data_IF_550072889883
#
_entry.id   IF_550072889883
#
_cell.length_a   1.000
_cell.length_b   1.000
_cell.length_c   1.000
_cell.angle_alpha   90.00
_cell.angle_beta   90.00
_cell.angle_gamma   90.00
#
_symmetry.space_group_name_H-M   'P 1'
#
loop_
_entity.id
_entity.type
_entity.pdbx_description
1 polymer ?
#
# COMPACT_ATOMS: atom_id res chain seq x y z
N UNK A 1 -7.92 19.85 13.45
CA UNK A 1 -6.81 18.74 12.76
C UNK A 1 -7.44 18.18 11.30
N UNK A 2 -6.82 18.59 10.39
CA UNK A 2 -7.05 18.30 8.97
C UNK A 2 -6.04 17.46 8.55
N UNK A 3 -6.66 16.34 7.91
CA UNK A 3 -5.53 15.16 7.28
C UNK A 3 -5.96 14.96 5.92
N UNK A 4 -4.78 14.86 4.68
CA UNK A 4 -5.01 14.17 3.38
C UNK A 4 -4.88 12.84 3.56
N UNK A 5 -5.66 11.95 3.75
CA UNK A 5 -5.41 10.50 3.62
C UNK A 5 -5.71 9.86 2.08
N UNK A 6 -4.23 9.20 1.74
CA UNK A 6 -4.01 9.22 0.53
C UNK A 6 -3.50 6.97 0.17
N UNK A 7 -4.52 6.19 -0.27
CA UNK A 7 -4.59 5.24 0.34
C UNK A 7 -3.93 4.75 -1.10
N UNK A 8 -3.10 4.04 -1.98
CA UNK A 8 -2.47 3.92 -2.93
C UNK A 8 -2.43 2.35 -3.33
N UNK A 9 -3.41 1.59 -3.39
CA UNK A 9 -3.50 0.43 -4.36
C UNK A 9 -3.06 0.59 -5.49
N UNK A 10 -3.05 -1.22 -5.98
CA UNK A 10 -2.87 -1.83 -7.52
C UNK A 10 -3.75 -1.29 -8.68
N UNK A 11 -4.71 -1.00 -7.74
CA UNK A 11 -6.54 -0.82 -8.82
C UNK A 11 -6.47 0.54 -8.50
N UNK A 12 -6.86 1.30 -7.57
CA UNK A 12 -7.47 2.47 -7.07
C UNK A 12 -6.89 3.57 -6.31
N UNK A 13 -7.07 4.22 -6.47
CA UNK A 13 -5.89 5.54 -5.25
C UNK A 13 -7.44 5.76 -4.17
N UNK A 14 -7.62 5.94 -3.22
CA UNK A 14 -8.67 6.48 -1.81
C UNK A 14 -8.49 6.98 -1.28
N UNK A 15 -8.61 8.33 -1.43
CA UNK A 15 -8.86 9.46 -0.89
C UNK A 15 -9.88 10.20 0.26
N UNK A 16 -9.27 10.36 1.38
CA UNK A 16 -9.70 11.00 2.28
C UNK A 16 -9.49 12.14 3.03
N UNK A 17 -9.71 13.66 2.68
CA UNK A 17 -10.12 14.84 3.75
C UNK A 17 -10.66 14.59 4.70
N UNK A 18 -10.24 14.22 5.33
CA UNK A 18 -10.52 14.29 7.03
C UNK A 18 -10.14 15.88 7.87
N UNK A 19 -11.58 16.15 8.32
CA UNK A 19 -11.47 16.93 9.23
C UNK A 19 -12.03 16.77 10.25
N UNK A 20 -11.48 17.18 11.38
CA UNK A 20 -12.16 16.93 12.94
C UNK A 20 -13.25 17.48 13.71
N UNK A 21 -13.57 18.41 12.71
CA UNK A 21 -14.90 19.59 13.03
C UNK A 21 -15.66 19.37 12.20
N UNK A 22 -15.79 17.95 11.46
CA UNK A 22 -16.75 16.71 10.59
C UNK A 22 -17.34 16.08 11.03
N UNK A 23 -18.23 15.34 11.24
CA UNK A 23 -18.62 13.79 11.30
C UNK A 23 -18.03 13.03 9.87
N UNK A 24 -16.97 12.10 10.27
CA UNK A 24 -16.78 11.11 9.46
C UNK A 24 -17.26 10.84 7.76
N UNK A 25 -18.66 10.38 8.25
CA UNK A 25 -19.37 10.29 7.46
C UNK A 25 -19.51 11.66 6.41
N UNK A 26 -19.17 12.87 6.31
CA UNK A 26 -19.17 14.14 5.93
C UNK A 26 -18.27 14.52 5.36
N UNK A 27 -17.35 13.95 5.75
CA UNK A 27 -15.83 14.05 4.89
C UNK A 27 -15.64 13.73 3.72
N UNK A 28 -15.01 14.78 2.79
CA UNK A 28 -14.65 14.50 1.26
C UNK A 28 -13.94 13.03 1.38
N UNK A 29 -14.90 12.24 0.20
CA UNK A 29 -13.87 10.86 -0.30
C UNK A 29 -14.37 10.61 -1.53
N UNK A 30 -12.93 10.31 -2.21
CA UNK A 30 -12.80 10.14 -3.23
C UNK A 30 -12.32 8.81 -4.11
N UNK A 31 -12.64 7.92 -4.93
CA UNK A 31 -12.06 6.72 -4.97
C UNK A 31 -11.63 7.06 -6.51
N UNK A 32 -10.64 6.83 -6.81
CA UNK A 32 -10.02 6.96 -8.44
C UNK A 32 -8.79 5.81 -8.80
N UNK A 33 -8.92 5.59 -10.15
CA UNK A 33 -8.24 4.42 -10.67
C UNK A 33 -6.65 5.14 -10.25
N UNK A 34 -5.79 4.21 -9.90
CA UNK A 34 -4.39 4.38 -9.35
C UNK A 34 -3.44 4.37 -10.24
N UNK A 35 -2.47 5.47 -10.12
CA UNK A 35 -1.13 5.94 -10.64
C UNK A 35 -0.99 4.82 -11.93
N UNK A 36 -0.75 3.58 -11.12
CA UNK A 36 -0.24 2.57 -12.31
C UNK A 36 -1.16 2.29 -13.22
N UNK A 37 -2.67 2.34 -12.61
CA UNK A 37 -3.80 1.75 -13.63
C UNK A 37 -3.80 2.97 -15.00
N UNK A 38 -3.30 3.78 -14.74
CA UNK A 38 -3.36 5.18 -15.56
C UNK A 38 -2.59 5.20 -16.24
N UNK A 39 -1.24 5.26 -15.84
CA UNK A 39 -0.30 5.14 -16.75
C UNK A 39 0.32 4.02 -17.12
N UNK A 40 -0.42 2.69 -17.13
CA UNK A 40 -0.21 1.69 -18.17
C UNK A 40 -1.40 1.84 -19.36
N UNK A 41 -2.56 2.70 -18.98
CA UNK A 41 -3.40 2.79 -20.32
C UNK A 41 -2.53 3.83 -21.19
N UNK A 42 -1.96 5.12 -20.87
CA UNK A 42 -1.38 5.60 -21.76
C UNK A 42 -0.37 5.02 -22.15
N UNK A 43 0.45 4.14 -21.94
CA UNK A 43 1.50 3.14 -22.14
C UNK A 43 0.91 2.14 -23.37
N UNK A 44 0.08 2.01 -23.44
CA UNK A 44 -1.13 0.94 -24.13
C UNK A 44 -1.47 1.71 -25.37
N UNK A 45 -1.99 2.87 -25.12
CA UNK A 45 -2.26 3.82 -26.37
C UNK A 45 -0.57 4.27 -27.11
N UNK A 46 -0.15 4.42 -26.77
CA UNK A 46 1.42 4.90 -27.32
C UNK A 46 2.01 3.51 -27.67
N UNK A 47 1.53 2.49 -27.46
CA UNK A 47 2.08 1.35 -28.52
C UNK A 47 1.07 1.29 -29.49
N UNK A 48 0.00 1.52 -29.13
CA UNK A 48 -0.58 1.00 -31.16
C UNK A 48 -0.33 2.48 -31.43
N UNK A 49 -0.07 3.36 -31.21
CA UNK A 49 0.71 4.66 -32.27
C UNK A 49 2.12 4.33 -32.56
N UNK A 50 2.91 3.44 -31.82
CA UNK A 50 4.04 2.65 -32.10
C UNK A 50 4.88 4.21 -31.66
N UNK A 51 5.06 4.48 -31.08
CA UNK A 51 5.47 5.18 -30.64
C UNK A 51 7.22 4.86 -29.24
N UNK A 52 8.00 5.14 -29.42
CA UNK A 52 9.39 4.73 -28.32
C UNK A 52 9.00 5.98 -27.35
N UNK A 53 9.18 5.20 -25.79
CA UNK A 53 8.75 6.06 -24.88
C UNK A 53 10.18 6.60 -24.07
N UNK A 54 9.90 7.81 -23.65
CA UNK A 54 11.10 8.49 -22.24
C UNK A 54 10.07 8.55 -21.54
N UNK A 55 11.02 8.05 -20.45
CA UNK A 55 9.66 7.64 -19.07
C UNK A 55 10.81 8.45 -17.72
N UNK A 56 10.16 9.83 -17.18
CA UNK A 56 10.88 10.50 -16.33
C UNK A 56 10.09 10.31 -14.95
N UNK A 57 10.44 11.07 -13.59
CA UNK A 57 9.39 11.23 -12.72
C UNK A 57 9.89 10.75 -11.41
N UNK A 58 8.88 10.04 -10.61
CA UNK A 58 8.71 9.49 -9.75
C UNK A 58 8.58 7.86 -9.58
N UNK A 59 9.30 6.92 -8.77
CA UNK A 59 8.97 5.52 -8.15
C UNK A 59 7.16 5.36 -8.24
N UNK A 60 6.67 4.70 -8.94
CA UNK A 60 5.16 4.35 -9.31
C UNK A 60 5.03 2.99 -8.78
N UNK A 61 3.72 2.45 -8.53
CA UNK A 61 3.16 0.79 -8.45
C UNK A 61 3.53 0.49 -9.56
N UNK A 62 4.43 -0.45 -9.77
CA UNK A 62 5.23 -1.68 -10.71
C UNK A 62 3.90 -2.41 -11.03
N UNK A 63 3.38 -3.34 -10.29
CA UNK A 63 2.54 -4.00 -10.96
C UNK A 63 1.91 -4.09 -12.76
N UNK A 64 0.80 -3.52 -12.74
CA UNK A 64 0.33 -3.49 -14.17
C UNK A 64 0.98 -2.33 -15.37
N UNK A 65 1.64 -1.76 -14.61
CA UNK A 65 2.90 -0.93 -15.47
C UNK A 65 4.04 -1.12 -16.32
N UNK A 66 4.41 -1.87 -15.27
CA UNK A 66 5.80 -2.90 -15.57
C UNK A 66 5.39 -4.06 -16.53
N UNK A 67 4.48 -4.17 -16.66
CA UNK A 67 3.83 -5.33 -17.34
C UNK A 67 3.15 -4.39 -19.10
N UNK A 68 2.50 -3.38 -18.77
CA UNK A 68 2.52 -2.73 -20.16
C UNK A 68 3.62 -1.95 -20.16
N UNK A 69 4.88 -2.00 -20.00
CA UNK A 69 6.12 -1.61 -20.83
C UNK A 69 6.72 -2.67 -21.02
N UNK A 70 6.88 -4.15 -20.72
CA UNK A 70 7.31 -5.08 -21.03
C UNK A 70 6.44 -5.59 -22.53
N UNK A 71 4.92 -5.36 -22.50
CA UNK A 71 4.45 -5.63 -24.10
C UNK A 71 4.77 -4.64 -24.75
N UNK A 72 5.16 -2.95 -24.56
CA UNK A 72 5.73 -2.30 -25.03
C UNK A 72 6.86 -2.52 -26.01
N UNK A 73 7.76 -2.76 -25.12
CA UNK A 73 9.75 -3.64 -25.77
C UNK A 73 9.26 -5.14 -26.51
N UNK A 74 7.96 -6.28 -26.28
CA UNK A 74 7.79 -6.98 -26.92
C UNK A 74 7.03 -6.33 -28.69
N UNK A 75 6.90 -5.64 -28.48
CA UNK A 75 5.90 -5.09 -29.96
C UNK A 75 7.56 -4.28 -30.50
N UNK A 76 8.47 -4.25 -29.97
CA UNK A 76 9.62 -3.55 -30.71
C UNK A 76 10.18 -2.02 -30.97
N UNK A 77 9.30 -1.49 -29.92
CA UNK A 77 9.32 -0.26 -29.46
C UNK A 77 10.75 0.16 -28.17
N UNK A 78 11.12 0.86 -27.94
CA UNK A 78 12.02 1.79 -27.05
C UNK A 78 11.80 1.74 -25.79
N UNK A 79 12.49 1.65 -24.56
CA UNK A 79 11.81 2.42 -23.59
C UNK A 79 13.28 2.49 -22.68
N UNK A 80 13.08 4.17 -22.47
CA UNK A 80 14.44 4.37 -21.67
C UNK A 80 13.19 5.06 -20.47
N UNK A 81 14.00 4.91 -19.68
CA UNK A 81 13.65 5.16 -18.24
C UNK A 81 14.61 5.83 -17.52
N UNK A 82 14.43 6.41 -16.20
CA UNK A 82 15.03 7.50 -15.63
C UNK A 82 15.08 6.56 -14.08
N UNK A 83 16.27 6.67 -13.80
CA UNK A 83 16.98 5.71 -12.23
C UNK A 83 15.41 5.62 -11.90
N UNK A 84 14.41 6.61 -11.15
CA UNK A 84 13.84 6.99 -10.62
C UNK A 84 12.14 5.65 -10.57
N UNK A 85 12.27 5.93 -11.96
CA UNK A 85 10.94 5.37 -12.97
C UNK A 85 11.43 3.48 -12.77
N UNK A 86 12.74 3.38 -12.90
CA UNK A 86 13.46 2.19 -13.10
C UNK A 86 12.96 1.42 -12.00
N UNK A 87 12.84 1.72 -10.70
CA UNK A 87 12.70 1.35 -9.35
C UNK A 87 10.89 1.02 -9.33
N UNK A 88 10.14 1.36 -10.36
CA UNK A 88 8.93 1.36 -10.68
C UNK A 88 8.86 -0.23 -11.12
N UNK A 89 9.92 -0.59 -11.91
CA UNK A 89 9.54 -2.09 -12.46
C UNK A 89 10.48 -3.26 -11.51
N UNK A 90 11.74 -3.18 -11.13
CA UNK A 90 12.64 -3.87 -10.06
C UNK A 90 13.44 -2.93 -8.93
N UNK A 91 14.08 -3.47 -7.88
CA UNK A 91 14.64 -3.01 -6.81
C UNK A 91 16.10 -3.06 -7.37
N UNK A 92 16.66 -3.95 -8.39
CA UNK A 92 17.70 -3.92 -8.69
C UNK A 92 17.41 -3.68 -10.22
N UNK A 93 18.18 -2.70 -10.54
CA UNK A 93 18.15 -2.00 -11.73
C UNK A 93 18.75 -2.75 -12.72
N UNK A 94 19.63 -3.68 -12.31
CA UNK A 94 20.85 -4.58 -13.29
C UNK A 94 19.32 -5.63 -14.04
N UNK A 95 18.51 -6.14 -13.34
CA UNK A 95 17.29 -6.48 -13.44
C UNK A 95 16.23 -5.92 -14.59
N UNK A 96 16.50 -4.48 -14.51
CA UNK A 96 15.69 -4.16 -15.59
C UNK A 96 16.01 -3.60 -16.92
N UNK A 97 17.83 -3.54 -16.95
CA UNK A 97 18.45 -3.07 -18.31
C UNK A 97 18.35 -5.14 -18.98
N UNK A 98 18.30 -6.51 -17.55
CA UNK A 98 18.13 -7.53 -18.76
C UNK A 98 16.83 -7.70 -19.02
N UNK A 99 16.25 -7.11 -18.80
CA UNK A 99 14.67 -6.76 -19.34
C UNK A 99 14.57 -6.08 -20.52
N UNK A 100 15.72 -5.64 -21.46
CA UNK A 100 15.80 -4.25 -22.71
C UNK A 100 15.41 -2.80 -22.42
N UNK A 101 15.19 -2.32 -20.97
CA UNK A 101 14.73 -1.34 -20.87
C UNK A 101 16.17 -0.70 -20.95
N UNK A 102 16.38 0.83 -21.38
CA UNK A 102 17.40 1.65 -21.25
C UNK A 102 17.05 2.76 -19.76
N UNK A 103 18.10 2.34 -19.17
CA UNK A 103 18.23 3.51 -17.99
C UNK A 103 19.24 4.43 -17.92
N UNK A 104 19.05 5.81 -17.67
CA UNK A 104 19.61 7.05 -17.22
C UNK A 104 19.37 8.19 -16.65
N UNK A 105 20.42 8.56 -16.16
CA UNK A 105 20.57 9.56 -15.34
C UNK A 105 19.79 10.93 -15.66
N UNK A 106 20.16 11.05 -16.98
CA UNK A 106 19.72 12.87 -17.17
C UNK A 106 18.07 12.55 -17.42
N UNK A 107 17.05 13.70 -16.96
CA UNK A 107 15.64 14.36 -16.92
C UNK A 107 15.51 14.69 -18.33
N UNK A 108 16.08 14.30 -19.31
CA UNK A 108 15.79 14.24 -20.51
C UNK A 108 16.27 13.16 -21.59
N UNK A 109 15.81 12.92 -22.77
CA UNK A 109 15.90 12.14 -23.39
C UNK A 109 16.93 12.20 -24.38
N UNK A 110 18.11 11.44 -24.78
CA UNK A 110 18.95 11.78 -25.48
C UNK A 110 18.29 12.56 -26.96
N UNK A 111 19.70 12.76 -27.36
CA UNK A 111 19.36 13.98 -28.80
C UNK A 111 18.46 13.41 -29.92
N UNK A 112 19.20 12.15 -30.26
CA UNK A 112 18.32 11.11 -31.39
C UNK A 112 17.58 10.58 -30.49
N UNK A 113 16.42 10.70 -29.84
CA UNK A 113 15.72 10.26 -29.44
C UNK A 113 14.57 10.74 -29.97
N UNK A 114 13.38 9.61 -30.80
CA UNK A 114 12.56 10.01 -31.28
C UNK A 114 11.46 9.34 -30.71
N UNK A 115 10.05 10.05 -30.02
CA UNK A 115 9.41 9.46 -29.13
C UNK A 115 8.39 10.23 -28.51
N UNK A 116 7.48 9.85 -27.45
CA UNK A 116 7.15 10.44 -26.79
C UNK A 116 7.27 10.41 -25.31
N UNK A 117 7.57 11.16 -24.34
CA UNK A 117 7.83 11.78 -22.69
C UNK A 117 6.81 11.94 -22.14
N UNK A 118 6.87 10.65 -21.14
CA UNK A 118 5.98 10.42 -19.87
C UNK A 118 6.96 10.93 -18.57
N UNK A 119 5.58 12.02 -17.78
CA UNK A 119 6.22 12.22 -16.59
C UNK A 119 5.37 11.21 -15.37
N UNK A 120 6.27 10.16 -14.58
CA UNK A 120 4.96 9.84 -13.58
C UNK A 120 5.10 10.51 -12.18
N UNK A 121 4.01 10.55 -11.79
CA UNK A 121 4.20 10.89 -10.26
C UNK A 121 2.73 9.59 -9.86
N UNK A 122 3.27 9.60 -8.68
CA UNK A 122 2.72 8.66 -7.34
C UNK A 122 1.67 9.62 -6.60
N UNK A 123 2.11 10.81 -6.25
CA UNK A 123 1.09 11.35 -5.05
C UNK A 123 0.58 13.24 -6.05
N UNK A 124 0.26 13.21 -6.58
CA UNK A 124 -0.47 14.14 -7.37
C UNK A 124 -1.85 15.33 -6.92
N UNK A 125 -1.23 15.91 -5.37
CA UNK A 125 -2.07 16.84 -4.82
C UNK A 125 -2.41 18.02 -5.35
N UNK A 126 -2.03 18.29 -6.46
CA UNK A 126 -2.52 19.90 -7.05
C UNK A 126 -3.51 19.37 -8.10
N UNK A 127 -3.83 18.17 -8.70
CA UNK A 127 -4.56 17.37 -8.97
C UNK A 127 -6.41 17.32 -8.49
N UNK A 128 -5.78 17.29 -7.05
CA UNK A 128 -6.64 16.65 -6.46
C UNK A 128 -7.22 18.03 -6.00
N UNK A 129 -6.16 18.82 -5.48
CA UNK A 129 -6.59 20.62 -5.32
C UNK A 129 -7.41 21.00 -6.31
N UNK A 130 -7.16 20.87 -7.56
CA UNK A 130 -7.67 21.68 -8.48
C UNK A 130 -9.01 21.46 -8.84
N UNK A 131 -9.25 19.77 -8.10
CA UNK A 131 -10.65 19.41 -8.77
C UNK A 131 -11.26 19.37 -6.79
N UNK A 132 -10.80 19.81 -6.12
CA UNK A 132 -11.73 20.23 -4.80
C UNK A 132 -12.28 21.62 -4.30
N UNK A 133 -10.97 22.82 -5.76
CA UNK A 133 -11.81 24.03 -5.46
C UNK A 133 -13.22 23.81 -6.16
N UNK A 134 -13.24 23.29 -7.25
CA UNK A 134 -14.74 23.35 -7.81
C UNK A 134 -15.89 23.09 -7.27
N UNK A 135 -15.40 22.55 -6.03
CA UNK A 135 -16.58 22.56 -4.77
C UNK A 135 -16.52 23.59 -3.67
N UNK A 136 -15.75 24.29 -3.84
CA UNK A 136 -15.22 24.97 -2.82
C UNK A 136 -14.62 24.82 -1.67
N UNK A 137 -14.15 23.23 -1.97
CA UNK A 137 -13.08 22.79 -0.65
C UNK A 137 -11.99 22.77 -1.01
N UNK A 138 -10.82 23.37 -0.10
CA UNK A 138 -9.37 23.31 -0.70
C UNK A 138 -8.29 22.74 0.23
N UNK A 139 -6.93 22.58 0.19
CA UNK A 139 -6.14 21.75 0.82
C UNK A 139 -5.26 23.06 1.19
N UNK A 140 -5.76 23.99 1.57
CA UNK A 140 -5.03 24.55 2.62
C UNK A 140 -5.31 24.32 3.93
N UNK A 141 -4.05 24.52 5.24
CA UNK A 141 -4.32 24.29 6.53
C UNK A 141 -4.71 22.66 6.53
N UNK A 142 -3.82 21.83 5.58
CA UNK A 142 -3.81 20.43 6.28
C UNK A 142 -2.37 20.41 6.93
N UNK A 143 -2.59 19.80 8.22
CA UNK A 143 -2.10 19.82 9.52
C UNK A 143 -1.01 18.59 8.81
N UNK A 144 -1.46 17.28 8.24
CA UNK A 144 -0.86 15.67 7.96
C UNK A 144 -1.24 15.34 6.89
N UNK A 145 -0.28 14.93 5.91
CA UNK A 145 -0.81 14.11 4.34
C UNK A 145 0.00 12.66 4.53
N UNK A 146 -0.83 12.01 5.12
CA UNK A 146 -1.32 10.38 5.33
C UNK A 146 -0.62 9.56 3.90
N UNK A 147 -0.12 8.95 3.66
CA UNK A 147 0.17 8.01 2.63
C UNK A 147 0.57 6.74 2.75
N UNK A 148 -0.55 6.01 1.54
CA UNK A 148 -0.28 4.48 1.84
C UNK A 148 0.26 3.67 0.63
N UNK A 149 1.47 3.27 0.46
CA UNK A 149 1.76 2.30 -0.62
C UNK A 149 2.24 1.37 -0.07
N UNK A 150 2.22 0.56 -1.18
CA UNK A 150 2.98 -1.05 -0.85
C UNK A 150 4.17 -1.14 -1.19
N UNK A 151 5.62 -1.09 -0.44
CA UNK A 151 6.91 -0.69 -0.86
C UNK A 151 7.52 -2.79 -0.15
N UNK A 152 8.30 -2.90 -1.16
CA UNK A 152 8.90 -4.58 -0.80
C UNK A 152 10.53 -4.24 -0.04
N UNK A 153 10.77 -3.20 -0.19
CA UNK A 153 12.00 -2.91 0.53
C UNK A 153 13.13 -3.69 -1.40
N UNK A 154 14.54 -2.77 -0.23
CA UNK A 154 15.56 -3.25 -1.28
C UNK A 154 16.87 -4.11 -0.13
N UNK A 155 16.81 -5.19 -0.16
CA UNK A 155 17.51 -5.98 0.23
C UNK A 155 19.00 -5.95 -0.20
N UNK A 156 19.69 -5.77 0.91
CA UNK A 156 21.38 -6.11 1.06
C UNK A 156 21.83 -6.93 0.56
N UNK A 157 21.73 -7.83 0.29
CA UNK A 157 21.97 -9.39 0.11
C UNK A 157 21.02 -9.92 -0.65
N UNK A 158 21.59 -11.53 -1.53
CA UNK A 158 20.42 -12.08 -2.27
C UNK A 158 19.51 -12.68 -1.18
N UNK A 159 18.42 -11.78 -0.95
CA UNK A 159 16.96 -12.43 -0.12
C UNK A 159 16.30 -11.88 -1.12
N UNK A 160 14.73 -12.74 -1.04
CA UNK A 160 13.68 -12.48 -1.60
C UNK A 160 13.16 -11.31 -1.10
N UNK A 161 12.60 -10.52 -1.97
CA UNK A 161 12.16 -8.81 -1.54
C UNK A 161 10.97 -9.74 -0.84
N UNK A 162 10.24 -10.45 -1.29
CA UNK A 162 9.07 -10.85 -0.43
C UNK A 162 9.44 -11.48 1.19
N UNK A 163 10.39 -12.37 1.57
CA UNK A 163 10.78 -12.44 2.47
C UNK A 163 11.38 -11.18 3.53
N UNK A 164 12.06 -10.80 3.05
CA UNK A 164 12.69 -9.03 3.37
C UNK A 164 11.39 -7.81 4.08
N UNK A 165 10.73 -8.08 3.62
CA UNK A 165 9.94 -7.01 3.46
C UNK A 165 9.11 -7.55 4.59
N UNK A 166 8.83 -9.16 4.49
CA UNK A 166 7.95 -9.88 6.46
C UNK A 166 9.01 -9.61 7.50
N UNK A 167 10.16 -9.87 7.28
CA UNK A 167 11.30 -9.67 7.98
C UNK A 167 11.18 -7.86 8.92
N UNK A 168 11.04 -6.53 7.95
CA UNK A 168 11.00 -5.58 8.07
C UNK A 168 9.81 -5.58 8.90
N UNK A 169 8.86 -5.84 8.72
CA UNK A 169 7.40 -5.45 9.67
C UNK A 169 7.38 -6.58 11.07
N UNK A 170 8.13 -7.94 10.90
CA UNK A 170 8.38 -8.67 12.23
C UNK A 170 9.24 -7.86 13.36
N UNK A 171 10.31 -7.55 12.27
CA UNK A 171 11.56 -6.87 13.40
C UNK A 171 10.34 -5.55 14.24
N UNK A 172 10.09 -4.66 13.59
CA UNK A 172 9.21 -3.49 13.61
C UNK A 172 8.13 -4.19 15.05
N UNK A 173 7.55 -4.92 14.16
CA UNK A 173 6.57 -5.26 15.39
C UNK A 173 6.89 -6.09 17.06
N UNK A 174 8.23 -6.74 17.02
CA UNK A 174 8.26 -7.13 17.91
C UNK A 174 8.89 -6.35 19.16
N UNK A 175 9.52 -4.73 18.87
CA UNK A 175 9.68 -3.81 19.67
C UNK A 175 8.42 -2.75 19.97
N UNK A 176 7.67 -2.60 18.98
CA UNK A 176 6.47 -1.94 19.00
C UNK A 176 5.38 -2.24 18.65
N UNK A 177 4.19 -3.64 19.20
CA UNK A 177 3.51 -4.17 18.60
C UNK A 177 1.66 -3.72 18.29
N UNK A 178 1.91 -2.88 18.33
CA UNK A 178 0.87 -1.51 17.31
C UNK A 178 1.03 -1.78 15.93
N UNK A 179 -0.27 -2.18 15.37
CA UNK A 179 -0.21 -1.61 13.39
C UNK A 179 0.38 -0.30 13.21
N UNK A 180 -0.44 0.74 14.25
CA UNK A 180 0.16 2.07 14.00
C UNK A 180 2.29 2.49 13.58
N UNK A 181 2.39 1.76 14.97
CA UNK A 181 4.12 1.76 14.65
C UNK A 181 4.43 1.73 13.57
N UNK A 182 3.72 0.94 12.74
CA UNK A 182 4.39 0.80 10.38
C UNK A 182 4.19 2.34 10.18
N UNK A 183 3.32 3.47 10.55
CA UNK A 183 3.76 4.21 10.45
C UNK A 183 5.02 5.28 10.05
N UNK A 184 5.44 5.62 9.42
CA UNK A 184 6.96 6.14 9.53
C UNK A 184 7.55 7.81 8.78
N UNK A 185 7.15 8.53 9.43
CA UNK A 185 8.05 10.28 9.23
C UNK A 185 9.44 9.72 8.33
N UNK A 186 9.85 11.22 8.05
CA UNK A 186 10.71 10.94 6.49
C UNK A 186 12.43 10.92 7.13
N UNK A 187 12.11 11.02 8.57
CA UNK A 187 13.52 10.79 9.66
C UNK A 187 13.28 9.29 10.31
N UNK A 188 12.18 8.48 10.23
CA UNK A 188 12.41 7.51 11.13
C UNK A 188 12.23 6.37 9.38
N UNK A 189 11.74 6.90 8.69
CA UNK A 189 11.96 6.09 6.79
C UNK A 189 13.21 4.95 7.05
N UNK A 190 12.81 3.86 6.79
CA UNK A 190 14.43 3.07 6.48
C UNK A 190 14.78 3.59 5.21
N UNK A 191 15.67 3.60 4.73
CA UNK A 191 16.45 4.68 3.19
C UNK A 191 16.27 3.15 2.26
N UNK A 192 15.94 1.67 2.44
CA UNK A 192 15.65 0.25 1.55
C UNK A 192 14.10 0.33 1.00
N UNK A 193 13.62 1.29 1.55
CA UNK A 193 11.64 1.22 1.22
C UNK A 193 11.82 2.91 -0.08
N UNK A 194 12.35 2.46 -1.20
CA UNK A 194 12.58 3.03 -2.05
C UNK A 194 10.62 4.31 -2.77
N UNK A 195 9.97 3.37 -2.83
CA UNK A 195 8.83 3.99 -3.48
C UNK A 195 8.13 4.90 -1.99
N UNK A 196 8.16 4.29 -0.86
CA UNK A 196 7.84 5.53 0.24
C UNK A 196 8.69 6.42 0.52
N UNK A 197 9.72 6.69 0.60
CA UNK A 197 10.98 7.76 0.14
C UNK A 197 10.29 8.88 -1.03
N UNK A 198 9.82 8.07 -2.01
CA UNK A 198 9.28 9.00 -3.32
C UNK A 198 8.58 9.60 -3.32
N UNK A 199 7.01 9.28 -1.65
CA UNK A 199 5.69 9.41 -1.75
C UNK A 199 5.84 10.26 -0.70
N UNK A 200 7.09 10.66 0.12
CA UNK A 200 7.00 11.46 1.26
C UNK A 200 7.95 12.83 0.58
N UNK A 201 9.11 12.43 -0.70
CA UNK A 201 9.27 13.73 -1.13
C UNK A 201 8.21 14.60 -1.97
N UNK A 202 7.30 13.60 -2.77
CA UNK A 202 6.73 13.92 -3.56
C UNK A 202 5.79 14.75 -3.17
N UNK A 203 5.11 14.37 -2.11
CA UNK A 203 4.22 15.05 -0.94
C UNK A 203 4.94 16.30 -0.42
N UNK A 204 6.11 16.43 0.07
CA UNK A 204 6.82 17.58 0.66
C UNK A 204 6.99 18.40 -0.35
N UNK A 205 7.36 18.54 -1.37
CA UNK A 205 7.22 19.56 -2.70
C UNK A 205 5.79 20.20 -3.03
N UNK A 206 4.89 19.02 -2.54
CA UNK A 206 3.42 19.82 -3.03
C UNK A 206 2.40 20.81 -1.77
N UNK A 207 3.20 20.16 -1.13
CA UNK A 207 2.66 20.88 0.54
C UNK A 207 3.47 20.64 1.39
N UNK A 208 4.52 21.60 1.81
CA UNK A 208 5.83 21.43 2.49
C UNK A 208 5.02 22.14 3.73
N UNK A 209 4.14 22.52 3.79
CA UNK A 209 3.90 23.08 5.12
C UNK A 209 3.30 21.73 5.90
N UNK A 210 3.02 20.90 5.74
CA UNK A 210 1.41 19.66 6.27
C UNK A 210 2.58 18.35 6.92
N UNK A 211 3.30 17.56 7.69
CA UNK A 211 3.60 16.80 8.03
C UNK A 211 3.54 15.28 7.52
N UNK A 212 4.56 14.71 6.23
CA UNK A 212 3.94 13.61 5.87
C UNK A 212 4.59 12.16 6.76
N UNK A 213 3.32 11.37 6.71
CA UNK A 213 3.63 10.16 6.95
C UNK A 213 3.36 9.33 6.32
N UNK A 214 4.16 7.96 5.74
CA UNK A 214 4.06 6.89 5.04
C UNK A 214 3.38 4.98 5.68
N UNK A 215 3.07 4.84 5.19
CA UNK A 215 2.57 3.49 5.67
C UNK A 215 2.17 2.20 4.68
N UNK A 216 2.89 1.22 4.85
CA UNK A 216 2.04 0.19 3.99
C UNK A 216 0.17 0.12 3.44
N UNK A 217 0.22 -0.04 2.38
CA UNK A 217 -1.52 -0.14 2.09
C UNK A 217 -2.06 -1.23 2.41
N UNK A 218 -1.97 -2.24 3.00
CA UNK A 218 -2.76 -3.78 3.51
C UNK A 218 -2.66 -3.88 4.96
N UNK A 219 -1.05 -3.17 5.71
CA UNK A 219 -1.68 -2.52 6.82
C UNK A 219 -2.04 -1.07 7.35
N UNK A 220 -2.56 -0.20 6.50
CA UNK A 220 -3.20 0.73 6.57
C UNK A 220 -4.92 -0.22 6.81
N UNK A 221 -5.34 -0.72 5.35
CA UNK A 221 -6.23 -1.50 5.64
C UNK A 221 -6.91 -2.34 6.51
N UNK A 222 -6.11 -3.18 7.22
CA UNK A 222 -6.12 -3.76 8.69
C UNK A 222 -6.54 -2.89 9.39
N UNK A 223 -5.53 -1.68 9.85
CA UNK A 223 -5.87 -0.90 10.88
C UNK A 223 -7.15 -0.24 10.49
N UNK A 224 -7.78 -0.02 9.53
CA UNK A 224 -8.92 1.17 9.32
C UNK A 224 -10.19 -0.03 9.99
N UNK A 225 -9.85 -1.50 9.38
CA UNK A 225 -11.28 -2.25 10.15
C UNK A 225 -11.29 -2.40 11.15
N UNK A 226 -10.21 -1.70 12.23
CA UNK A 226 -10.60 -1.95 14.02
C UNK A 226 -11.18 -0.23 14.17
N UNK A 227 -11.67 0.60 13.13
CA UNK A 227 -12.56 1.74 13.72
C UNK A 227 -14.29 1.36 13.07
N UNK A 228 -14.15 -0.02 12.44
CA UNK A 228 -15.79 -0.35 12.52
C UNK A 228 -16.04 -0.12 13.58
N UNK A 229 -17.64 0.20 13.81
CA UNK A 229 -18.13 0.31 15.13
C UNK A 229 -18.88 -1.29 15.79
N UNK A 230 -18.45 -2.65 15.04
CA UNK A 230 -18.62 -3.55 15.48
C UNK A 230 -17.68 -4.28 16.31
N UNK A 231 -16.54 -3.83 15.51
CA UNK A 231 -15.17 -4.56 15.63
C UNK A 231 -14.42 -3.70 16.73
N UNK A 232 -14.53 -2.65 17.08
CA UNK A 232 -13.91 -1.36 17.97
C UNK A 232 -14.89 -2.08 19.43
N UNK A 233 -15.22 -2.81 19.75
CA UNK A 233 -15.44 -3.70 21.11
C UNK A 233 -15.22 -4.65 21.30
N UNK A 234 -14.69 -5.41 19.95
CA UNK A 234 -14.13 -6.82 20.44
C UNK A 234 -12.82 -6.86 21.36
N UNK A 235 -12.22 -7.57 21.88
CA UNK A 235 -10.68 -7.86 22.43
C UNK A 235 -9.40 -8.45 21.57
N UNK A 236 -9.93 -9.42 20.83
CA UNK A 236 -9.14 -10.43 19.93
C UNK A 236 -9.77 -10.17 18.63
N UNK A 237 -8.91 -9.58 17.58
CA UNK A 237 -9.13 -9.58 16.50
C UNK A 237 -8.81 -10.31 15.55
N UNK A 238 -9.54 -11.03 14.80
CA UNK A 238 -8.62 -11.33 13.38
C UNK A 238 -9.12 -10.59 12.10
N UNK A 239 -7.99 -9.88 11.75
CA UNK A 239 -8.35 -8.85 10.80
C UNK A 239 -7.36 -9.08 9.29
N UNK A 240 -8.39 -9.01 8.18
CA UNK A 240 -8.05 -9.47 7.01
C UNK A 240 -8.43 -8.62 5.93
N UNK A 241 -7.25 -7.83 4.95
CA UNK A 241 -7.46 -7.54 3.72
C UNK A 241 -7.49 -8.38 2.49
N UNK A 242 -8.68 -8.33 2.09
CA UNK A 242 -8.43 -9.20 0.38
C UNK A 242 -8.20 -8.36 -0.41
N UNK A 243 -7.23 -7.97 -1.06
CA UNK A 243 -6.85 -7.06 -1.61
C UNK A 243 -6.46 -7.09 -3.15
N UNK A 244 -6.33 -6.80 -3.83
CA UNK A 244 -6.07 -6.81 -5.37
C UNK A 244 -4.97 -8.05 -6.08
N UNK A 245 -4.03 -7.46 -5.30
CA UNK A 245 -3.05 -8.30 -5.39
C UNK A 245 -2.61 -9.64 -4.01
N UNK A 246 -3.03 -8.63 -2.52
CA UNK A 246 -2.45 -9.44 -1.47
C UNK A 246 -3.20 -9.86 -0.40
N UNK A 247 -3.41 -10.68 -0.19
CA UNK A 247 -4.18 -11.20 0.80
C UNK A 247 -2.98 -10.90 2.21
N UNK A 248 -3.80 -10.36 2.77
CA UNK A 248 -3.27 -10.10 4.80
C UNK A 248 -3.95 -9.86 5.60
N UNK A 249 -3.68 -11.32 6.28
CA UNK A 249 -3.97 -11.25 7.88
C UNK A 249 -3.63 -10.67 8.77
N UNK A 250 -4.20 -10.15 10.31
CA UNK A 250 -3.09 -10.01 11.67
C UNK A 250 -4.42 -10.62 12.40
N UNK A 251 -3.67 -11.08 13.52
CA UNK A 251 -4.91 -11.40 14.57
C UNK A 251 -3.98 -10.29 15.93
N UNK A 252 -5.08 -9.20 16.32
CA UNK A 252 -4.79 -8.35 17.28
C UNK A 252 -5.60 -8.86 18.56
N UNK A 253 -4.96 -8.05 19.80
CA UNK A 253 -5.58 -8.46 20.99
C UNK A 253 -5.29 -7.63 22.10
N UNK A 254 -6.19 -6.71 22.56
CA UNK A 254 -5.34 -5.50 23.58
C UNK A 254 -4.79 -4.79 22.62
N UNK A 255 -5.26 -4.51 21.34
CA UNK A 255 -4.21 -3.38 20.34
C UNK A 255 -2.82 -3.82 20.17
N UNK A 256 -2.56 -4.95 20.64
CA UNK A 256 -1.35 -5.52 20.14
C UNK A 256 -1.63 -6.70 19.19
N UNK A 257 -0.69 -6.39 18.16
CA UNK A 257 0.26 -7.38 17.17
C UNK A 257 0.17 -8.85 17.53
N UNK A 258 0.03 -9.93 17.47
CA UNK A 258 0.09 -11.24 17.82
C UNK A 258 0.48 -11.69 16.72
N UNK A 259 -0.17 -11.78 15.73
CA UNK A 259 0.41 -12.58 14.71
C UNK A 259 0.37 -11.47 13.17
N UNK A 260 1.07 -11.79 12.07
CA UNK A 260 0.73 -11.34 10.76
C UNK A 260 0.87 -12.23 9.89
N UNK A 261 0.35 -12.55 8.69
CA UNK A 261 0.33 -13.24 7.15
C UNK A 261 0.23 -13.13 6.05
N UNK A 262 0.74 -12.53 5.46
CA UNK A 262 1.15 -12.21 3.82
C UNK A 262 1.25 -13.43 2.92
N UNK A 263 0.34 -13.07 2.04
CA UNK A 263 0.14 -13.97 0.67
C UNK A 263 -0.56 -13.49 -0.60
N UNK A 264 -0.08 -14.22 -1.80
CA UNK A 264 -1.17 -13.60 -3.03
C UNK A 264 -2.21 -13.60 -3.02
N UNK A 265 -2.97 -12.73 -3.29
CA UNK A 265 -4.81 -12.79 -3.57
C UNK A 265 -5.11 -13.94 -4.74
N UNK A 266 -4.81 -13.68 -5.66
CA UNK A 266 -4.67 -15.06 -7.28
C UNK A 266 -4.36 -16.29 -6.71
N UNK A 267 -3.36 -16.17 -5.75
CA UNK A 267 -3.23 -17.99 -5.06
C UNK A 267 -4.30 -18.24 -4.27
N UNK A 268 -5.35 -17.19 -3.80
CA UNK A 268 -6.18 -17.68 -2.37
C UNK A 268 -7.25 -17.79 -3.11
N UNK A 269 -7.52 -19.43 -3.14
CA UNK A 269 -9.36 -19.79 -3.30
C UNK A 269 -10.02 -19.92 -2.29
N UNK A 270 -11.28 -19.99 -2.71
CA UNK A 270 -12.20 -19.86 -0.81
C UNK A 270 -11.47 -21.03 0.08
N UNK A 271 -12.09 -22.18 -0.58
CA UNK A 271 -11.49 -23.45 0.29
C UNK A 271 -9.59 -23.14 1.26
N UNK A 272 -8.94 -22.73 0.21
CA UNK A 272 -7.53 -22.72 0.76
C UNK A 272 -7.36 -21.43 1.35
N UNK A 273 -8.70 -19.85 1.68
CA UNK A 273 -8.53 -19.14 2.64
C UNK A 273 -9.29 -19.79 4.13
N UNK A 274 -10.10 -20.88 3.58
CA UNK A 274 -10.69 -21.38 4.80
C UNK A 274 -9.99 -22.19 5.46
N UNK A 275 -8.90 -22.89 4.71
CA UNK A 275 -7.88 -23.76 5.97
C UNK A 275 -6.76 -23.14 6.22
N UNK A 276 -6.39 -22.01 5.77
CA UNK A 276 -5.44 -20.91 6.30
C UNK A 276 -5.55 -20.09 6.96
N UNK A 277 -7.09 -19.46 7.33
CA UNK A 277 -7.35 -18.76 8.58
C UNK A 277 -7.65 -19.68 9.51
N UNK A 278 -8.33 -20.72 9.18
CA UNK A 278 -8.47 -21.58 10.72
C UNK A 278 -6.79 -22.16 11.11
N UNK A 279 -5.89 -22.53 10.58
CA UNK A 279 -4.33 -23.09 10.68
C UNK A 279 -4.04 -21.47 11.53
N UNK A 280 -3.97 -20.65 10.91
CA UNK A 280 -3.44 -19.41 11.68
C UNK A 280 -3.54 -19.33 12.98
N UNK A 281 -5.26 -19.23 13.06
CA UNK A 281 -6.01 -18.98 14.53
C UNK A 281 -5.32 -19.68 15.57
N UNK A 282 -4.91 -21.06 15.30
CA UNK A 282 -4.32 -22.34 15.85
C UNK A 282 -3.31 -22.60 16.30
N UNK A 283 -2.05 -20.98 15.44
CA UNK A 283 -0.96 -20.87 15.49
C UNK A 283 -0.11 -22.26 14.76
N UNK A 284 -0.78 -22.84 13.99
CA UNK A 284 -0.11 -23.63 13.26
C UNK A 284 0.53 -23.12 11.57
N UNK A 285 0.21 -21.97 11.41
CA UNK A 285 0.74 -21.72 9.99
C UNK A 285 2.44 -21.40 9.96
N UNK A 286 3.47 -21.77 9.65
CA UNK A 286 4.76 -21.76 9.30
C UNK A 286 5.21 -20.33 8.66
N UNK A 287 6.54 -20.21 8.62
CA UNK A 287 6.92 -19.05 7.63
C UNK A 287 7.04 -19.70 6.23
N UNK A 288 8.00 -20.17 6.17
CA UNK A 288 8.36 -21.82 5.31
C UNK A 288 7.31 -22.07 4.52
N UNK A 289 6.06 -22.43 5.16
CA UNK A 289 4.98 -22.56 4.70
C UNK A 289 4.07 -21.84 3.76
N UNK A 290 3.76 -21.11 4.10
CA UNK A 290 3.37 -19.69 3.21
C UNK A 290 4.62 -19.01 1.70
N UNK A 291 5.80 -19.34 2.46
CA UNK A 291 6.61 -19.10 1.40
C UNK A 291 6.78 -20.12 0.53
N UNK A 292 6.92 -21.10 0.39
CA UNK A 292 6.69 -22.06 -0.50
C UNK A 292 5.85 -22.35 -1.51
N UNK A 293 4.60 -22.20 -0.59
CA UNK A 293 3.52 -22.07 -1.36
C UNK A 293 3.21 -20.54 -2.41
N UNK A 294 4.42 -19.72 -2.49
CA UNK A 294 4.46 -18.67 -2.98
C UNK A 294 3.68 -17.41 -2.46
N UNK A 295 3.37 -17.58 -1.31
CA UNK A 295 3.05 -16.42 -0.42
C UNK A 295 4.27 -15.74 0.42
N UNK A 296 4.50 -14.56 0.86
CA UNK A 296 5.24 -13.88 1.52
C UNK A 296 5.88 -14.59 3.16
N UNK A 297 4.91 -14.85 3.90
CA UNK A 297 5.40 -15.64 4.93
C UNK A 297 3.89 -15.24 6.14
N UNK A 298 4.77 -15.88 7.26
CA UNK A 298 3.89 -15.65 8.43
C UNK A 298 4.61 -15.43 9.68
N UNK A 299 4.25 -14.81 10.57
CA UNK A 299 4.74 -14.67 11.80
C UNK A 299 3.96 -14.88 13.33
N UNK A 300 4.54 -14.53 13.97
CA UNK A 300 3.88 -14.73 15.45
C UNK A 300 4.81 -13.70 16.40
N UNK A 301 4.45 -13.00 17.14
CA UNK A 301 4.73 -12.13 18.21
C UNK A 301 5.14 -12.85 19.56
N UNK A 302 4.37 -13.72 19.87
CA UNK A 302 4.21 -14.49 20.96
C UNK A 302 4.32 -16.20 20.60
N UNK A 303 4.43 -16.84 21.37
CA UNK A 303 4.44 -18.04 21.58
C UNK A 303 3.21 -18.85 20.90
N UNK A 304 2.60 -19.80 19.35
CA UNK A 304 1.48 -19.59 19.49
C UNK A 304 0.28 -19.96 19.60
N UNK A 305 0.66 -20.92 21.19
CA UNK A 305 -0.31 -21.77 22.36
C UNK A 305 -0.51 -20.68 23.10
N UNK A 306 -0.45 -19.22 23.04
CA UNK A 306 -1.20 -18.27 23.22
C UNK A 306 -2.41 -17.05 23.05
N UNK A 307 -1.94 -17.55 21.49
CA UNK A 307 -3.17 -17.13 21.16
C UNK A 307 -4.82 -17.30 21.66
N UNK A 308 -5.15 -16.04 21.98
CA UNK A 308 -6.69 -16.03 22.68
C UNK A 308 -7.74 -16.36 21.82
N UNK A 309 -8.86 -16.77 22.15
CA UNK A 309 -10.06 -16.83 21.38
C UNK A 309 -10.24 -15.31 20.50
N UNK A 310 -10.79 -15.98 19.37
CA UNK A 310 -11.02 -14.63 18.34
C UNK A 310 -12.50 -14.31 18.82
N UNK A 311 -12.49 -12.62 18.93
CA UNK A 311 -13.94 -12.62 19.52
C UNK A 311 -14.84 -12.59 18.32
N UNK A 312 -14.16 -11.70 17.27
CA UNK A 312 -15.02 -11.45 15.58
C UNK A 312 -13.33 -11.71 14.88
N UNK A 313 -14.09 -12.23 13.41
CA UNK A 313 -13.14 -12.26 12.47
C UNK A 313 -13.88 -10.97 11.27
N UNK A 314 -12.98 -9.88 11.04
CA UNK A 314 -13.47 -8.84 10.11
C UNK A 314 -12.49 -8.71 8.81
N UNK A 315 -13.27 -8.76 7.62
CA UNK A 315 -12.87 -8.63 6.45
C UNK A 315 -12.84 -7.38 5.69
N UNK A 316 -11.66 -7.25 4.69
CA UNK A 316 -12.10 -5.72 3.61
C UNK A 316 -11.68 -6.32 2.63
N UNK A 317 -11.33 -5.34 1.77
CA UNK A 317 -10.97 -5.38 0.03
C UNK A 317 -11.79 -6.02 -0.95
N UNK A 318 -11.54 -5.68 -1.82
CA UNK A 318 -12.37 -5.20 -3.30
C UNK A 318 -12.45 -6.83 -3.19
N UNK A 319 -11.78 -7.94 -2.86
CA UNK A 319 -12.24 -9.43 -2.90
C UNK A 319 -12.68 -10.23 -1.71
N UNK A 320 -13.09 -9.68 -1.07
CA UNK A 320 -14.05 -9.72 0.21
C UNK A 320 -14.68 -10.79 0.20
N UNK A 321 -15.82 -10.58 -1.23
CA UNK A 321 -16.64 -12.05 -1.59
C UNK A 321 -15.84 -13.20 -1.48
N UNK A 322 -14.66 -13.15 -1.63
CA UNK A 322 -14.21 -14.65 -1.72
C UNK A 322 -14.72 -15.71 -0.46
N UNK A 323 -14.80 -14.99 0.80
CA UNK A 323 -15.14 -15.28 2.07
C UNK A 323 -16.73 -15.79 2.30
N UNK A 324 -17.71 -15.12 1.36
CA UNK A 324 -19.07 -15.77 1.82
C UNK A 324 -19.23 -17.26 0.37
N UNK A 325 -18.03 -17.92 0.64
CA UNK A 325 -17.90 -19.09 -0.22
C UNK A 325 -17.33 -20.29 0.64
N UNK A 326 -16.66 -19.53 1.71
CA UNK A 326 -16.61 -20.38 2.73
C UNK A 326 -17.21 -20.82 4.09
N UNK A 327 -16.83 -21.44 4.70
CA UNK A 327 -17.18 -21.47 6.37
C UNK A 327 -17.03 -20.56 7.03
N UNK A 328 -16.33 -19.77 7.21
CA UNK A 328 -15.71 -18.42 8.28
C UNK A 328 -17.47 -17.70 8.27
N UNK A 329 -17.87 -17.13 9.46
CA UNK A 329 -18.28 -16.05 9.92
C UNK A 329 -17.68 -15.22 10.07
N UNK A 330 -17.74 -14.09 9.34
CA UNK A 330 -16.62 -12.87 9.18
C UNK A 330 -17.99 -11.85 8.86
N UNK A 331 -17.43 -10.63 9.80
CA UNK A 331 -17.61 -9.43 9.79
C UNK A 331 -17.49 -8.57 8.43
N UNK A 332 -17.96 -7.97 7.36
CA UNK A 332 -17.47 -7.04 6.18
C UNK A 332 -17.32 -5.22 7.07
N UNK A 333 -16.06 -4.76 7.00
CA UNK A 333 -15.68 -3.53 7.60
C UNK A 333 -16.36 -2.72 6.55
N UNK A 334 -16.70 -1.22 7.15
CA UNK A 334 -16.98 -0.28 6.24
C UNK A 334 -17.20 0.83 7.15
N UNK A 335 -16.10 1.34 7.71
CA UNK A 335 -15.73 2.81 8.72
C UNK A 335 -16.27 3.42 7.92
N UNK A 336 -16.85 4.63 8.64
CA UNK A 336 -17.21 5.64 7.18
C UNK A 336 -18.50 5.26 6.72
N UNK A 337 -19.15 4.16 6.51
CA UNK A 337 -20.14 3.72 5.81
C UNK A 337 -19.54 2.96 4.01
N UNK A 338 -18.26 2.92 4.33
CA UNK A 338 -17.64 2.61 3.04
C UNK A 338 -16.18 1.91 3.44
N UNK A 339 -16.48 0.52 2.46
CA UNK A 339 -15.75 -0.16 2.83
C UNK A 339 -14.17 0.19 2.09
N UNK A 340 -14.15 1.23 0.97
CA UNK A 340 -12.85 1.93 0.19
C UNK A 340 -12.09 2.76 1.23
N UNK A 341 -12.92 3.08 1.94
CA UNK A 341 -12.00 3.77 2.69
C UNK A 341 -11.61 3.16 4.21
N UNK A 342 -11.56 1.94 4.40
CA UNK A 342 -10.70 1.35 5.54
C UNK A 342 -9.47 1.53 5.42
N UNK A 343 -8.37 1.84 4.02
CA UNK A 343 -7.11 2.19 3.86
C UNK A 343 -6.62 3.70 4.24
N UNK A 344 -7.55 4.60 4.14
CA UNK A 344 -7.92 5.78 4.32
C UNK A 344 -7.79 6.43 5.81
N UNK A 345 -8.87 5.38 6.71
CA UNK A 345 -9.24 5.67 8.18
C UNK A 345 -8.20 4.77 8.90
N UNK A 346 -7.33 3.88 8.02
CA UNK A 346 -6.31 3.65 8.98
C UNK A 346 -5.29 4.40 8.90
N UNK A 347 -4.83 5.45 7.97
CA UNK A 347 -4.00 6.45 7.96
C UNK A 347 -3.99 7.64 9.21
N UNK A 348 -5.55 8.19 9.03
CA UNK A 348 -5.95 8.61 10.16
C UNK A 348 -5.24 8.30 11.28
N UNK A 349 -6.12 7.14 11.49
CA UNK A 349 -5.37 6.78 13.24
C UNK A 349 -4.13 6.69 13.19
N UNK A 350 -3.05 6.14 12.27
CA UNK A 350 -1.76 6.14 12.35
C UNK A 350 -1.22 7.35 12.19
N UNK A 351 -1.73 8.89 11.66
CA UNK A 351 -1.48 9.77 11.97
C UNK A 351 -1.84 10.72 13.35
N UNK A 352 -3.12 10.25 14.21
CA UNK A 352 -3.22 10.73 15.13
C UNK A 352 -2.70 9.83 16.39
N UNK A 353 -1.84 8.37 16.24
CA UNK A 353 -1.01 7.76 17.13
C UNK A 353 0.09 8.35 16.97
N UNK A 354 0.95 9.11 15.68
CA UNK A 354 1.82 9.85 15.54
C UNK A 354 2.09 11.32 16.69
N UNK A 355 0.85 11.70 16.23
CA UNK A 355 0.89 13.08 17.37
C UNK A 355 0.25 12.97 18.58
N UNK A 356 0.12 11.56 19.45
CA UNK A 356 0.50 11.28 20.56
C UNK A 356 1.21 10.91 20.85
N UNK A 357 2.10 10.28 20.47
CA UNK A 357 3.67 10.25 20.69
C UNK A 357 4.47 11.38 20.83
N UNK A 358 4.45 12.34 19.86
CA UNK A 358 5.12 13.65 20.22
C UNK A 358 4.99 14.44 21.75
N UNK A 359 3.26 14.45 21.85
CA UNK A 359 3.09 15.08 22.91
C UNK A 359 3.68 14.22 24.29
N UNK A 360 3.85 13.19 24.46
CA UNK A 360 4.27 12.18 25.52
C UNK A 360 5.63 12.23 25.57
N UNK A 361 6.70 13.01 24.81
CA UNK A 361 8.00 12.88 24.77
C UNK A 361 8.40 14.47 25.34
#
# INVERSE_FOLDING_TARGET
LRILALDIGSGTEDILLYDDQKELENCVKIVLPSPATVYSKKVKDLTKLRSNLFIKGETIGGGIFSEALKSHLDEGLKVILTKNVAYSIRNKLEEVETQGFQIIDEEKPPVDFSGETLETREINISIIQNFLNEFEEDLSNIDIVAIAVQDHGTPKHEISNRKFRLDQIERRLKYFPKLESLAYEEDELPNHFIRMTSAIRSSNSQIPEAKTIVMDTSIAAILGCLEDQKVSKATTILSANIGNEHFTASIISEGNVLALLEHHTNLMTPPKIESLVKDFIKGEVSNDSIFEDGGHGAFYTLTPKKIPDIDIIVITGPNRAKIKKTKIEAHFAAPGGDMMMTGPIGLIKAAKYKIEEEDDD
#
